data_IF_872825503990
#
_entry.id   IF_872825503990
#
_cell.length_a   1.000
_cell.length_b   1.000
_cell.length_c   1.000
_cell.angle_alpha   90.00
_cell.angle_beta   90.00
_cell.angle_gamma   90.00
#
_symmetry.space_group_name_H-M   'P 1'
#
loop_
_entity.id
_entity.type
_entity.pdbx_description
1 polymer ?
#
# COMPACT_ATOMS: atom_id res chain seq x y z
N UNK A 1 -7.84 -9.51 11.87
CA UNK A 1 -6.58 -8.72 11.85
C UNK A 1 -5.50 -9.57 11.38
N UNK A 2 -5.25 -9.59 9.91
CA UNK A 2 -4.28 -10.84 9.40
C UNK A 2 -2.72 -10.93 10.10
N UNK A 3 -2.14 -11.83 10.09
CA UNK A 3 -0.66 -11.72 10.74
C UNK A 3 -0.06 -11.13 10.26
N UNK A 4 0.29 -10.94 8.78
CA UNK A 4 0.99 -10.29 8.18
C UNK A 4 1.17 -9.17 8.39
N UNK A 5 -0.14 -8.39 9.26
CA UNK A 5 -0.16 -6.88 9.60
C UNK A 5 1.20 -6.75 10.28
N UNK A 6 1.50 -7.87 11.13
CA UNK A 6 2.64 -7.46 12.26
C UNK A 6 4.11 -7.94 12.18
N UNK A 7 4.60 -7.90 10.54
CA UNK A 7 5.59 -8.33 10.23
C UNK A 7 6.38 -6.82 10.29
N UNK A 8 7.34 -7.05 11.17
CA UNK A 8 8.52 -5.62 11.37
C UNK A 8 10.28 -5.98 10.43
N UNK A 9 10.52 -4.80 9.64
CA UNK A 9 11.82 -4.67 9.41
C UNK A 9 11.87 -5.40 8.11
N UNK A 10 13.11 -6.62 8.65
CA UNK A 10 13.69 -7.28 7.31
C UNK A 10 12.87 -8.44 7.08
N UNK A 11 11.52 -8.86 7.96
CA UNK A 11 10.63 -9.86 7.34
C UNK A 11 9.35 -9.01 6.49
N UNK A 12 9.44 -7.74 6.85
CA UNK A 12 8.64 -7.34 5.88
C UNK A 12 9.07 -6.82 4.80
N UNK A 13 10.30 -6.63 4.62
CA UNK A 13 10.77 -6.78 3.29
C UNK A 13 10.79 -7.85 2.66
N UNK A 14 10.88 -9.03 2.83
CA UNK A 14 11.03 -10.41 2.64
C UNK A 14 9.96 -10.46 1.90
N UNK A 15 9.06 -10.25 3.21
CA UNK A 15 7.09 -10.22 2.19
C UNK A 15 7.40 -9.74 1.23
N UNK A 16 7.89 -8.29 1.30
CA UNK A 16 7.42 -7.05 -0.02
C UNK A 16 8.13 -8.13 -1.17
N UNK A 17 9.11 -8.32 -0.87
CA UNK A 17 10.12 -8.72 -2.14
C UNK A 17 9.20 -10.41 -2.64
N UNK A 18 8.39 -11.31 -2.04
CA UNK A 18 7.44 -12.71 -2.21
C UNK A 18 6.63 -11.75 -2.79
N UNK A 19 5.80 -10.85 -2.61
CA UNK A 19 4.57 -10.46 -3.02
C UNK A 19 5.09 -9.50 -4.36
N UNK A 20 5.88 -9.40 -5.05
CA UNK A 20 6.51 -8.50 -5.99
C UNK A 20 6.60 -10.16 -6.93
N UNK A 21 7.21 -11.23 -6.56
CA UNK A 21 7.69 -12.46 -7.30
C UNK A 21 5.86 -13.02 -7.83
N UNK A 22 4.97 -12.93 -6.61
CA UNK A 22 3.46 -13.66 -7.02
C UNK A 22 3.24 -12.76 -7.85
N UNK A 23 2.98 -11.02 -8.20
CA UNK A 23 2.37 -10.62 -8.85
C UNK A 23 3.48 -10.86 -10.43
N UNK A 24 4.29 -11.06 -10.31
CA UNK A 24 5.40 -11.47 -11.59
C UNK A 24 5.04 -12.92 -12.06
N UNK A 25 4.82 -13.84 -11.48
CA UNK A 25 4.75 -14.97 -11.89
C UNK A 25 3.34 -15.64 -11.62
N UNK A 26 2.85 -15.55 -10.47
CA UNK A 26 1.30 -16.40 -9.45
C UNK A 26 1.82 -17.14 -8.83
N UNK A 27 1.31 -17.26 -8.01
CA UNK A 27 0.87 -18.29 -6.86
C UNK A 27 1.72 -19.74 -7.23
N UNK A 28 1.04 -20.22 -8.15
CA UNK A 28 1.78 -21.47 -8.52
C UNK A 28 2.85 -21.89 -8.94
N UNK A 29 3.45 -21.09 -9.41
CA UNK A 29 4.61 -20.84 -10.17
C UNK A 29 5.90 -20.45 -9.07
N UNK A 30 5.28 -19.54 -8.36
CA UNK A 30 6.13 -19.33 -7.18
C UNK A 30 6.38 -20.75 -6.32
N UNK A 31 5.36 -21.51 -5.97
CA UNK A 31 5.30 -22.60 -5.41
C UNK A 31 6.59 -23.82 -5.63
N UNK A 32 6.10 -24.00 -7.27
CA UNK A 32 7.31 -24.40 -8.25
C UNK A 32 8.80 -23.92 -7.87
N UNK A 33 9.21 -23.13 -8.06
CA UNK A 33 10.38 -22.62 -7.63
C UNK A 33 10.87 -22.94 -6.35
N UNK A 34 9.77 -22.72 -5.25
CA UNK A 34 10.29 -23.38 -4.09
C UNK A 34 10.59 -24.56 -3.41
N UNK A 35 9.90 -25.61 -4.71
CA UNK A 35 10.24 -26.76 -4.67
C UNK A 35 11.05 -27.31 -5.29
N UNK A 36 11.67 -26.44 -6.45
CA UNK A 36 13.26 -26.67 -7.33
C UNK A 36 14.09 -26.30 -6.01
N UNK A 37 13.97 -25.14 -5.69
CA UNK A 37 15.41 -24.78 -4.58
C UNK A 37 15.76 -25.14 -3.58
N UNK A 38 14.20 -25.47 -2.25
CA UNK A 38 14.05 -25.59 -1.08
C UNK A 38 13.66 -27.22 -0.85
N UNK A 39 14.26 -27.46 0.10
CA UNK A 39 13.77 -29.01 0.86
C UNK A 39 13.24 -28.71 2.08
N UNK A 40 12.15 -29.38 2.15
CA UNK A 40 11.31 -28.72 3.65
C UNK A 40 11.84 -29.64 4.78
N UNK A 41 11.91 -29.46 5.94
CA UNK A 41 12.62 -30.13 7.25
C UNK A 41 11.67 -31.44 7.08
N UNK A 42 10.67 -31.78 6.94
CA UNK A 42 9.78 -32.85 7.27
C UNK A 42 10.45 -34.20 5.92
N UNK A 43 10.81 -33.33 4.67
CA UNK A 43 11.25 -34.20 3.88
C UNK A 43 12.74 -34.33 4.17
N UNK A 44 13.86 -33.67 5.15
CA UNK A 44 15.02 -34.21 5.21
C UNK A 44 14.90 -35.23 6.41
N UNK A 45 14.11 -35.14 7.63
CA UNK A 45 13.72 -36.35 8.51
C UNK A 45 13.18 -37.75 7.98
N UNK A 46 12.29 -37.40 7.14
CA UNK A 46 11.62 -38.76 6.71
C UNK A 46 12.42 -39.68 5.92
N UNK A 47 13.82 -38.76 5.10
CA UNK A 47 14.20 -39.24 4.60
C UNK A 47 15.36 -40.17 4.94
N UNK A 48 16.04 -39.25 6.52
CA UNK A 48 16.80 -39.96 7.45
C UNK A 48 16.68 -41.39 7.95
N UNK A 49 14.89 -41.34 8.32
CA UNK A 49 14.39 -42.26 8.47
C UNK A 49 14.31 -43.81 7.59
N UNK A 50 14.56 -43.30 6.66
CA UNK A 50 14.25 -44.19 4.86
C UNK A 50 15.51 -44.95 4.54
N UNK A 51 16.96 -44.33 5.41
CA UNK A 51 17.85 -44.57 4.58
C UNK A 51 18.18 -46.38 4.65
N UNK A 52 17.80 -47.16 5.82
CA UNK A 52 17.54 -48.53 5.57
C UNK A 52 17.12 -49.74 4.98
N UNK A 53 16.41 -49.02 3.97
CA UNK A 53 15.60 -49.57 2.82
C UNK A 53 15.55 -49.21 1.50
N UNK A 54 16.38 -49.13 0.42
CA UNK A 54 16.63 -48.90 -0.78
C UNK A 54 17.63 -48.03 -1.74
N UNK A 55 18.66 -49.06 -2.09
CA UNK A 55 19.42 -49.14 -3.04
C UNK A 55 19.28 -48.58 -4.35
N UNK A 56 17.79 -47.87 -4.97
CA UNK A 56 17.39 -48.07 -5.90
C UNK A 56 17.10 -46.30 -6.43
N UNK A 57 17.32 -44.96 -5.42
CA UNK A 57 17.26 -43.86 -5.82
C UNK A 57 18.64 -42.72 -5.90
N UNK A 58 19.68 -43.49 -6.56
CA UNK A 58 20.89 -42.43 -6.27
C UNK A 58 20.50 -41.34 -6.98
N UNK A 59 19.74 -41.20 -8.04
CA UNK A 59 19.12 -39.79 -8.90
C UNK A 59 18.26 -38.96 -8.06
N UNK A 60 17.42 -39.21 -7.07
CA UNK A 60 16.47 -38.22 -6.29
C UNK A 60 17.56 -37.85 -5.59
N UNK A 61 18.53 -38.92 -4.00
CA UNK A 61 19.36 -38.27 -3.28
C UNK A 61 20.37 -37.34 -3.75
N UNK A 62 20.97 -37.25 -4.99
CA UNK A 62 21.45 -36.24 -5.38
C UNK A 62 20.96 -35.25 -5.68
N UNK A 63 19.65 -35.15 -6.67
CA UNK A 63 18.94 -33.98 -6.57
C UNK A 63 18.42 -32.86 -5.69
N UNK A 64 18.06 -34.37 -3.97
CA UNK A 64 17.77 -33.50 -2.62
C UNK A 64 19.31 -33.43 -2.40
N UNK A 65 20.14 -33.32 -2.32
CA UNK A 65 21.92 -33.36 -1.99
C UNK A 65 22.08 -31.14 -2.36
N UNK A 66 21.46 -31.27 -3.66
CA UNK A 66 21.53 -29.75 -4.49
C UNK A 66 20.63 -28.89 -4.16
N UNK A 67 19.86 -29.29 -3.11
CA UNK A 67 18.66 -28.12 -2.84
C UNK A 67 19.00 -27.95 -1.82
N UNK A 68 18.60 -26.14 -1.60
CA UNK A 68 19.13 -26.06 0.27
C UNK A 68 17.80 -26.28 0.97
N UNK A 69 17.83 -26.03 2.26
CA UNK A 69 17.04 -26.29 3.51
C UNK A 69 16.65 -25.27 3.31
N UNK A 70 14.82 -25.20 3.51
CA UNK A 70 14.06 -23.89 3.63
C UNK A 70 14.29 -23.06 4.95
N UNK A 71 14.60 -22.17 5.63
CA UNK A 71 14.18 -21.98 7.14
C UNK A 71 12.82 -21.82 7.58
N UNK A 72 12.82 -22.13 8.83
CA UNK A 72 11.34 -21.68 9.16
C UNK A 72 10.53 -20.79 8.60
N UNK A 73 11.61 -19.76 9.34
CA UNK A 73 10.86 -18.19 9.15
C UNK A 73 10.45 -17.76 7.58
N UNK A 74 11.13 -18.44 6.75
CA UNK A 74 10.54 -17.85 5.34
C UNK A 74 9.44 -18.53 4.89
N UNK A 75 9.32 -20.21 5.54
CA UNK A 75 8.31 -20.91 5.49
C UNK A 75 6.79 -20.42 6.11
N UNK A 76 7.07 -19.70 7.15
CA UNK A 76 6.03 -19.05 8.20
C UNK A 76 5.46 -17.63 6.83
N UNK A 77 6.29 -16.83 6.24
CA UNK A 77 6.11 -15.93 5.18
C UNK A 77 5.24 -16.75 3.72
N UNK A 78 5.59 -17.89 3.53
CA UNK A 78 4.36 -18.42 2.68
C UNK A 78 3.28 -18.73 2.92
N UNK A 79 3.43 -19.10 4.15
CA UNK A 79 1.91 -19.59 4.95
C UNK A 79 1.14 -17.88 5.00
N UNK A 80 1.93 -16.99 5.25
CA UNK A 80 1.13 -15.63 5.70
C UNK A 80 0.50 -14.84 4.18
N UNK A 81 1.72 -15.18 2.95
CA UNK A 81 1.24 -14.56 1.91
C UNK A 81 -0.06 -15.89 1.14
N UNK A 82 0.09 -16.53 1.49
CA UNK A 82 -1.55 -17.46 0.99
C UNK A 82 -2.91 -17.25 1.80
N UNK A 83 -2.18 -16.70 3.17
CA UNK A 83 -3.73 -16.55 3.37
C UNK A 83 -4.08 -15.06 3.62
N UNK A 84 -2.96 -14.02 3.09
CA UNK A 84 -3.33 -12.90 2.38
C UNK A 84 -3.74 -13.07 0.91
N UNK A 85 -3.28 -13.59 0.29
CA UNK A 85 -4.10 -14.35 -1.26
C UNK A 85 -5.35 -14.42 -1.76
N UNK A 86 -5.70 -15.19 0.14
CA UNK A 86 -6.80 -16.24 -0.07
C UNK A 86 -7.69 -14.99 0.32
N UNK A 87 -7.88 -14.33 1.20
CA UNK A 87 -8.97 -13.37 2.28
C UNK A 87 -8.72 -12.11 0.74
N UNK A 88 -7.94 -11.88 0.07
CA UNK A 88 -7.90 -11.17 -1.22
C UNK A 88 -8.90 -11.83 -2.42
N UNK A 89 -8.51 -12.94 -2.88
CA UNK A 89 -9.51 -13.59 -3.73
C UNK A 89 -10.73 -13.59 -3.34
N UNK A 90 -11.08 -13.83 -1.52
CA UNK A 90 -12.79 -14.15 -1.29
C UNK A 90 -13.42 -12.63 -1.67
N UNK A 91 -12.30 -11.46 -1.03
CA UNK A 91 -12.93 -10.08 -1.33
C UNK A 91 -13.26 -10.17 -2.97
N UNK A 92 -12.68 -10.26 -3.99
CA UNK A 92 -12.79 -9.60 -5.06
C UNK A 92 -14.27 -10.59 -5.33
N UNK A 93 -14.32 -11.98 -5.25
CA UNK A 93 -15.17 -13.01 -5.40
C UNK A 93 -16.31 -12.59 -4.68
N UNK A 94 -16.25 -11.98 -3.45
CA UNK A 94 -17.79 -11.76 -3.08
C UNK A 94 -18.04 -9.87 -3.74
N UNK A 95 -17.11 -9.68 -3.78
CA UNK A 95 -17.33 -8.00 -4.57
C UNK A 95 -18.42 -8.45 -6.05
N UNK A 96 -17.55 -8.75 -6.94
CA UNK A 96 -18.36 -9.91 -7.90
C UNK A 96 -19.89 -10.30 -8.01
N UNK A 97 -19.97 -11.11 -6.78
CA UNK A 97 -21.03 -11.53 -6.89
C UNK A 97 -22.62 -10.69 -6.61
N UNK A 98 -21.74 -9.51 -5.82
CA UNK A 98 -22.82 -8.60 -5.45
C UNK A 98 -23.08 -7.39 -6.58
N UNK A 99 -22.00 -7.44 -7.22
CA UNK A 99 -22.01 -6.17 -8.65
C UNK A 99 -22.85 -7.43 -9.83
N UNK A 100 -22.69 -8.28 -9.83
CA UNK A 100 -23.85 -9.24 -10.65
C UNK A 100 -25.29 -9.25 -10.19
N UNK A 101 -25.76 -9.33 -8.49
CA UNK A 101 -26.86 -9.52 -8.34
C UNK A 101 -27.53 -7.94 -7.63
N UNK A 102 -26.76 -6.56 -8.50
CA UNK A 102 -26.86 -5.51 -8.44
C UNK A 102 -27.80 -5.16 -6.63
N UNK A 103 -27.01 -5.92 -5.94
CA UNK A 103 -27.10 -5.74 -4.49
C UNK A 103 -26.37 -5.08 -3.89
N UNK A 104 -26.79 -4.12 -2.79
CA UNK A 104 -25.64 -3.41 -1.86
C UNK A 104 -24.67 -3.91 -1.16
N UNK A 105 -23.53 -4.00 -1.36
CA UNK A 105 -22.41 -5.17 -0.82
C UNK A 105 -21.67 -3.86 0.66
N UNK A 106 -22.75 -4.24 1.47
CA UNK A 106 -22.95 -3.91 2.69
C UNK A 106 -21.35 -4.49 3.68
N UNK A 107 -20.60 -3.62 3.89
CA UNK A 107 -19.48 -3.49 4.79
C UNK A 107 -19.17 -2.45 6.06
N UNK A 108 -18.60 -2.70 6.66
CA UNK A 108 -18.35 -1.76 7.86
C UNK A 108 -17.22 -1.05 7.38
N UNK A 109 -16.69 0.34 7.85
CA UNK A 109 -15.24 1.07 7.45
C UNK A 109 -14.13 0.39 8.19
N UNK A 110 -14.57 -0.78 9.36
CA UNK A 110 -13.46 -1.18 9.73
C UNK A 110 -13.06 -2.55 8.70
N UNK A 111 -14.13 -3.49 7.86
CA UNK A 111 -13.85 -4.19 7.26
C UNK A 111 -13.32 -3.65 5.89
N UNK A 112 -13.80 -2.96 5.29
CA UNK A 112 -12.82 -2.04 4.45
C UNK A 112 -11.27 -1.39 4.33
N UNK A 113 -11.20 -1.22 5.01
CA UNK A 113 -9.70 -0.67 5.82
C UNK A 113 -9.03 -2.26 6.17
N UNK A 114 -9.64 -2.92 6.63
CA UNK A 114 -9.15 -4.47 6.55
C UNK A 114 -8.90 -4.80 5.26
N UNK A 115 -9.30 -4.45 3.95
CA UNK A 115 -8.98 -5.54 2.54
C UNK A 115 -8.41 -4.41 1.96
N UNK A 116 -8.60 -3.10 2.09
CA UNK A 116 -7.16 -2.12 1.86
C UNK A 116 -5.93 -2.22 2.13
N UNK A 117 -5.71 -2.68 3.51
CA UNK A 117 -5.00 -2.96 4.34
C UNK A 117 -4.09 -4.01 3.58
N UNK A 118 -5.33 -5.34 3.28
CA UNK A 118 -4.38 -6.62 2.86
C UNK A 118 -4.49 -6.13 0.92
N UNK A 119 -4.99 -5.84 -0.07
CA UNK A 119 -4.65 -5.22 -1.13
C UNK A 119 -3.51 -4.25 -1.22
N UNK A 120 -3.01 -3.38 -0.50
CA UNK A 120 -1.99 -2.71 -0.27
C UNK A 120 -0.73 -3.80 0.29
N UNK A 121 -0.44 -4.70 0.98
CA UNK A 121 0.34 -5.44 1.14
C UNK A 121 0.79 -6.92 -0.36
N UNK A 122 -0.68 -6.94 -0.47
CA UNK A 122 -0.36 -7.94 -1.68
C UNK A 122 0.06 -6.81 -3.45
N UNK A 123 1.02 -5.60 -3.07
CA UNK A 123 1.14 -4.46 -4.17
C UNK A 123 -0.50 -3.91 -5.26
N UNK A 124 -1.52 -4.32 -4.57
CA UNK A 124 -2.51 -4.06 -5.46
C UNK A 124 -3.14 -3.02 -5.10
N UNK A 125 -2.21 -1.85 -5.46
CA UNK A 125 -2.55 -0.05 -4.73
C UNK A 125 -4.06 0.25 -5.37
N UNK A 126 -4.27 0.13 -6.54
CA UNK A 126 -5.57 1.10 -7.19
C UNK A 126 -6.95 0.77 -6.30
N UNK A 127 -6.87 -1.10 -6.57
CA UNK A 127 -7.94 -1.68 -5.80
C UNK A 127 -7.74 -0.99 -3.76
N UNK A 128 -6.75 -1.31 -3.30
CA UNK A 128 -6.70 -0.65 -1.97
C UNK A 128 -7.37 0.73 -2.09
N UNK A 129 -6.53 1.97 -2.85
CA UNK A 129 -7.24 2.73 -3.10
C UNK A 129 -8.55 3.30 -2.52
N UNK A 130 -9.39 2.24 -3.53
CA UNK A 130 -10.73 1.96 -4.07
C UNK A 130 -11.39 2.05 -2.39
N UNK A 131 -10.67 1.40 -1.80
CA UNK A 131 -11.81 0.34 -0.62
C UNK A 131 -11.02 1.16 0.50
N UNK A 132 -9.98 1.90 0.72
CA UNK A 132 -10.20 3.00 1.94
C UNK A 132 -10.81 4.49 1.78
N UNK A 133 -11.13 4.65 -0.02
CA UNK A 133 -12.17 5.59 -0.54
C UNK A 133 -13.48 5.29 0.46
N UNK A 134 -14.20 4.18 -0.21
CA UNK A 134 -15.01 3.78 0.75
C UNK A 134 -15.52 3.23 1.86
N UNK A 135 -14.23 2.98 2.93
CA UNK A 135 -14.34 3.22 4.28
C UNK A 135 -14.66 4.42 4.65
N UNK A 136 -13.79 5.42 4.23
CA UNK A 136 -13.75 7.07 4.47
C UNK A 136 -14.69 7.97 4.36
N UNK A 137 -15.74 7.13 2.99
CA UNK A 137 -17.16 7.92 2.73
C UNK A 137 -17.98 7.45 3.65
N UNK A 138 -17.64 6.46 4.65
CA UNK A 138 -18.95 6.06 5.77
C UNK A 138 -18.49 6.82 7.02
N UNK A 139 -17.14 6.40 7.47
CA UNK A 139 -16.50 6.99 8.97
C UNK A 139 -15.17 7.37 8.55
N UNK A 140 -14.81 8.70 9.42
CA UNK A 140 -13.16 9.41 9.09
C UNK A 140 -12.80 7.51 9.99
N UNK A 141 -11.17 7.80 9.73
CA UNK A 141 -10.49 6.86 9.67
C UNK A 141 -9.19 7.20 9.46
N UNK A 142 -8.04 7.58 10.44
CA UNK A 142 -6.98 8.08 10.15
C UNK A 142 -5.93 6.95 9.18
N UNK A 143 -6.42 5.88 9.77
CA UNK A 143 -5.32 4.48 9.00
C UNK A 143 -5.61 4.76 7.44
N UNK A 144 -7.25 4.74 6.68
CA UNK A 144 -7.27 5.06 5.91
C UNK A 144 -7.03 6.08 4.96
N UNK A 145 -7.06 7.39 6.18
CA UNK A 145 -6.68 8.45 5.17
C UNK A 145 -5.50 8.91 4.90
N UNK A 146 -4.02 8.13 6.16
CA UNK A 146 -2.78 8.14 5.87
C UNK A 146 -2.78 7.19 4.34
N UNK A 147 -2.64 6.41 4.35
CA UNK A 147 -2.99 5.41 3.41
C UNK A 147 -3.20 5.23 1.96
N UNK A 148 -4.41 6.44 2.01
CA UNK A 148 -4.94 6.98 0.56
C UNK A 148 -4.22 8.42 0.18
N UNK A 149 -3.54 9.01 1.44
CA UNK A 149 -2.61 10.01 1.05
C UNK A 149 -1.25 9.73 0.03
N UNK A 150 -0.62 8.69 1.21
CA UNK A 150 0.71 8.22 0.49
C UNK A 150 0.25 7.77 -1.46
N UNK A 151 -0.57 6.96 -1.36
CA UNK A 151 -0.84 6.57 -2.72
C UNK A 151 -1.55 8.15 -3.62
N UNK A 152 -2.09 8.83 -3.15
CA UNK A 152 -1.89 10.40 -3.89
C UNK A 152 -1.25 10.69 -4.29
N UNK A 153 0.25 11.05 -3.32
CA UNK A 153 1.71 11.07 -3.55
C UNK A 153 2.19 10.16 -4.32
N UNK A 154 2.56 9.14 -4.69
CA UNK A 154 2.89 8.04 -5.18
C UNK A 154 2.05 8.37 -6.71
N UNK A 155 1.08 8.35 -6.92
CA UNK A 155 -0.13 8.77 -8.09
C UNK A 155 0.69 10.22 -8.91
N UNK A 156 0.42 11.23 -8.16
CA UNK A 156 1.18 12.43 -8.62
C UNK A 156 3.05 12.09 -8.99
N UNK A 157 3.45 11.68 -8.27
CA UNK A 157 4.79 11.42 -8.37
C UNK A 157 4.55 10.60 -9.93
N UNK A 158 4.04 9.83 -9.98
CA UNK A 158 3.93 8.70 -11.24
C UNK A 158 3.64 9.77 -12.75
N UNK A 159 2.63 10.54 -12.73
CA UNK A 159 1.63 11.49 -13.20
C UNK A 159 3.19 12.51 -14.00
N UNK A 160 3.72 12.83 -12.91
CA UNK A 160 5.05 14.25 -13.13
C UNK A 160 5.98 13.57 -13.92
N UNK A 161 6.27 12.10 -13.41
CA UNK A 161 7.87 11.56 -14.31
C UNK A 161 6.75 11.46 -15.96
N UNK A 162 5.71 10.81 -16.17
CA UNK A 162 5.08 10.71 -17.08
C UNK A 162 4.82 11.99 -18.31
N UNK A 163 4.70 13.03 -17.39
CA UNK A 163 4.85 14.55 -18.28
C UNK A 163 6.29 14.73 -18.52
N UNK A 164 7.17 14.28 -18.23
CA UNK A 164 8.49 14.25 -18.24
C UNK A 164 8.97 13.75 -19.45
N UNK A 165 8.45 12.48 -19.54
CA UNK A 165 8.64 11.22 -20.14
C UNK A 165 7.80 11.76 -21.76
N UNK A 166 8.72 11.94 -22.97
CA UNK A 166 8.48 12.25 -24.66
C UNK A 166 7.71 11.26 -25.09
N UNK A 167 7.05 10.08 -24.42
CA UNK A 167 6.17 8.88 -24.95
C UNK A 167 4.77 8.92 -24.14
N UNK A 168 4.50 10.01 -23.75
CA UNK A 168 3.13 10.13 -22.99
C UNK A 168 1.80 9.95 -24.00
N UNK A 169 1.13 9.48 -24.27
CA UNK A 169 -0.08 9.44 -24.95
C UNK A 169 -1.35 10.58 -24.21
N UNK A 170 -0.84 10.85 -23.12
CA UNK A 170 -2.36 11.84 -22.71
C UNK A 170 -1.86 13.39 -22.80
N UNK A 171 -2.96 13.97 -22.85
CA UNK A 171 -2.86 15.41 -23.64
C UNK A 171 -2.27 16.44 -22.45
N UNK A 172 -1.49 17.35 -22.18
CA UNK A 172 -0.86 18.47 -21.50
C UNK A 172 -2.23 18.92 -20.36
N UNK A 173 -3.21 18.80 -21.76
CA UNK A 173 -4.70 19.48 -20.55
C UNK A 173 -5.15 18.36 -19.89
N UNK A 174 -5.29 17.41 -20.31
CA UNK A 174 -5.83 16.20 -19.11
C UNK A 174 -4.34 15.95 -18.05
N UNK A 175 -3.26 15.82 -18.32
CA UNK A 175 -1.86 15.68 -17.44
C UNK A 175 -2.54 16.83 -15.82
N UNK A 176 -2.56 18.50 -16.54
CA UNK A 176 -3.19 18.91 -15.49
C UNK A 176 -4.32 18.56 -14.78
N UNK A 177 -5.28 18.72 -15.59
CA UNK A 177 -7.02 18.39 -14.90
C UNK A 177 -6.52 17.41 -13.66
N UNK A 178 -5.82 16.47 -14.02
CA UNK A 178 -5.54 14.82 -13.40
C UNK A 178 -5.01 15.42 -12.10
N UNK A 179 -3.49 16.18 -12.38
CA UNK A 179 -3.15 16.48 -10.90
C UNK A 179 -3.32 17.77 -10.05
N UNK A 180 -4.42 18.61 -10.31
CA UNK A 180 -5.04 19.06 -9.36
C UNK A 180 -6.54 18.63 -8.67
N UNK A 181 -6.90 17.55 -9.50
CA UNK A 181 -7.90 16.63 -9.06
C UNK A 181 -7.06 15.80 -7.83
N UNK A 182 -5.76 15.26 -8.19
CA UNK A 182 -4.71 14.99 -7.21
C UNK A 182 -4.24 15.97 -5.73
N UNK A 183 -4.09 16.95 -6.07
CA UNK A 183 -3.45 17.91 -5.31
C UNK A 183 -4.87 18.45 -4.49
N UNK A 184 -6.22 18.81 -4.46
CA UNK A 184 -7.48 18.79 -4.53
C UNK A 184 -7.99 17.69 -3.47
N UNK A 185 -7.14 16.58 -3.58
CA UNK A 185 -7.63 15.10 -2.80
C UNK A 185 -6.61 15.05 -1.79
N UNK A 186 -5.18 15.62 -2.25
CA UNK A 186 -3.99 15.69 -0.91
C UNK A 186 -4.78 16.42 0.39
N UNK A 187 -5.21 17.49 -0.25
CA UNK A 187 -5.46 19.14 0.61
C UNK A 187 -6.25 18.44 1.73
N UNK A 188 -7.68 17.98 1.35
CA UNK A 188 -8.71 17.48 2.09
C UNK A 188 -8.22 16.75 2.75
N UNK A 189 -7.07 15.31 2.64
CA UNK A 189 -6.99 14.36 3.30
C UNK A 189 -6.06 15.06 4.61
N UNK A 190 -5.22 15.88 4.03
CA UNK A 190 -4.03 16.27 4.93
C UNK A 190 -4.78 17.23 5.64
N UNK A 191 -5.66 18.17 6.02
CA UNK A 191 -6.90 19.01 6.89
C UNK A 191 -7.27 18.03 7.37
N UNK A 192 -8.27 16.96 6.98
CA UNK A 192 -8.52 16.31 7.93
C UNK A 192 -7.85 15.00 8.65
N UNK A 193 -6.49 15.01 7.95
CA UNK A 193 -5.40 13.83 9.13
C UNK A 193 -5.12 15.59 9.90
N UNK A 194 -4.93 16.80 9.66
CA UNK A 194 -4.29 17.66 10.69
C UNK A 194 -5.61 17.79 12.12
N UNK A 195 -6.86 17.85 11.73
CA UNK A 195 -7.56 18.23 13.09
C UNK A 195 -7.78 16.96 13.31
N UNK A 196 -7.40 15.44 13.40
CA UNK A 196 -7.44 14.07 13.81
C UNK A 196 -6.28 14.65 14.52
N UNK A 197 -5.09 14.93 14.17
CA UNK A 197 -4.14 15.17 14.74
C UNK A 197 -3.92 16.13 15.99
N UNK A 198 -4.77 16.82 15.69
CA UNK A 198 -4.75 18.26 16.80
C UNK A 198 -5.78 17.88 18.39
N UNK A 199 -6.86 16.76 17.78
CA UNK A 199 -7.45 16.55 18.77
C UNK A 199 -7.00 15.87 19.50
N UNK A 200 -5.62 14.52 19.40
CA UNK A 200 -4.75 13.98 19.51
C UNK A 200 -3.50 14.62 20.32
N UNK A 201 -3.54 15.82 20.61
CA UNK A 201 -2.43 16.83 20.82
C UNK A 201 -0.99 16.69 19.67
N UNK A 202 -1.23 16.14 18.70
CA UNK A 202 0.10 15.67 17.96
C UNK A 202 0.41 17.00 16.92
N UNK A 203 0.63 17.78 17.40
CA UNK A 203 1.06 19.08 16.51
C UNK A 203 1.81 19.38 15.82
N UNK A 204 2.57 18.05 15.45
CA UNK A 204 3.84 18.10 14.32
C UNK A 204 3.68 16.78 13.34
N UNK A 205 3.71 16.69 12.52
CA UNK A 205 3.88 15.44 11.54
C UNK A 205 4.46 15.82 10.59
N UNK A 206 5.54 15.26 9.82
CA UNK A 206 6.44 15.58 8.66
C UNK A 206 5.59 15.14 7.51
N UNK A 207 5.16 14.08 8.09
CA UNK A 207 4.20 13.55 6.46
C UNK A 207 3.31 14.49 6.03
N UNK A 208 2.83 14.91 6.70
CA UNK A 208 1.50 16.23 6.60
C UNK A 208 2.40 17.26 5.73
N UNK A 209 3.20 17.85 5.74
CA UNK A 209 4.23 18.64 5.68
C UNK A 209 4.49 18.19 4.37
N UNK A 210 5.21 17.24 4.27
CA UNK A 210 5.81 16.52 2.98
C UNK A 210 4.89 16.67 1.99
N UNK A 211 3.52 16.01 2.68
CA UNK A 211 2.51 15.86 1.75
C UNK A 211 1.55 17.44 0.96
N UNK A 212 1.76 18.39 2.05
CA UNK A 212 1.06 19.12 1.35
C UNK A 212 2.42 20.23 0.42
N UNK A 213 3.50 20.17 0.72
CA UNK A 213 4.59 20.74 0.23
C UNK A 213 4.34 20.07 -1.27
N UNK A 214 3.64 19.14 -1.80
CA UNK A 214 3.78 19.10 -3.02
C UNK A 214 2.78 19.87 -3.76
N UNK A 215 1.22 19.43 -3.40
CA UNK A 215 0.12 20.90 -3.26
C UNK A 215 0.95 21.82 -3.28
N UNK A 216 1.52 22.68 -3.09
CA UNK A 216 2.49 23.75 -2.51
C UNK A 216 3.04 24.44 -3.52
N UNK A 217 3.88 23.38 -3.97
CA UNK A 217 4.69 23.27 -5.33
C UNK A 217 4.02 23.77 -6.86
N UNK A 218 3.32 23.03 -6.70
CA UNK A 218 1.97 23.16 -8.03
C UNK A 218 1.38 24.31 -8.03
N UNK A 219 0.82 24.77 -7.04
CA UNK A 219 -0.50 25.56 -7.15
C UNK A 219 -0.02 27.14 -6.15
N UNK A 220 1.15 26.72 -5.07
CA UNK A 220 1.44 27.97 -4.49
C UNK A 220 0.83 28.21 -3.90
N UNK A 221 1.85 28.80 -2.35
CA UNK A 221 1.15 28.84 -1.12
C UNK A 221 -0.20 29.53 -0.65
N UNK A 222 -0.66 31.08 -1.73
CA UNK A 222 -1.62 31.84 -1.53
C UNK A 222 -3.01 30.93 -2.34
N UNK A 223 -2.74 30.50 -3.33
CA UNK A 223 -3.86 29.13 -3.80
C UNK A 223 -4.23 28.39 -3.05
N UNK A 224 -3.40 27.68 -2.22
CA UNK A 224 -3.26 26.61 -1.24
C UNK A 224 -4.36 27.24 -0.36
N UNK A 225 -3.95 28.04 0.01
CA UNK A 225 -4.55 28.69 1.65
C UNK A 225 -5.97 28.99 1.46
N UNK A 226 -6.05 29.36 -0.02
CA UNK A 226 -7.61 30.22 -0.87
C UNK A 226 -8.43 29.11 -0.59
N UNK A 227 -7.96 27.77 -1.10
CA UNK A 227 -8.73 26.84 -1.58
C UNK A 227 -8.59 25.90 0.06
N UNK A 228 -8.17 25.86 1.31
CA UNK A 228 -8.56 25.36 2.51
C UNK A 228 -9.50 26.36 2.90
N UNK A 229 -9.47 27.36 3.03
CA UNK A 229 -10.68 28.78 3.48
C UNK A 229 -11.48 28.39 2.94
N UNK A 230 -11.81 28.29 1.58
CA UNK A 230 -13.15 28.45 0.78
C UNK A 230 -13.97 26.81 1.19
N UNK A 231 -13.13 26.07 1.26
CA UNK A 231 -13.65 24.44 1.43
C UNK A 231 -14.09 23.97 3.10
N UNK A 232 -13.52 24.80 4.10
CA UNK A 232 -13.50 24.34 5.51
C UNK A 232 -13.33 25.63 6.37
N UNK A 233 -13.60 25.34 7.73
CA UNK A 233 -14.96 26.60 8.36
C UNK A 233 -13.14 27.38 8.97
N UNK A 234 -13.34 28.69 9.30
CA UNK A 234 -12.30 29.64 9.82
C UNK A 234 -11.26 29.02 10.67
N UNK A 235 -11.62 28.22 11.43
CA UNK A 235 -10.65 27.91 12.99
C UNK A 235 -9.64 26.42 12.20
N UNK A 236 -10.51 25.71 11.52
CA UNK A 236 -9.88 24.97 10.69
C UNK A 236 -8.44 25.49 9.97
N UNK A 237 -8.93 26.74 8.83
CA UNK A 237 -8.11 26.97 7.75
C UNK A 237 -7.18 27.75 9.13
N UNK A 238 -6.71 28.43 10.27
CA UNK A 238 -6.11 28.83 10.80
C UNK A 238 -5.17 27.97 11.17
N UNK A 239 -5.88 26.56 12.06
CA UNK A 239 -5.50 25.45 12.45
C UNK A 239 -4.01 24.81 11.05
N UNK A 240 -4.61 25.04 10.61
CA UNK A 240 -3.27 24.33 9.27
C UNK A 240 -2.16 25.30 9.02
N UNK A 241 -2.57 26.70 9.19
CA UNK A 241 -2.06 28.12 8.82
C UNK A 241 -0.94 27.77 9.64
N UNK A 242 -0.81 27.34 11.04
CA UNK A 242 -0.71 28.18 12.34
C UNK A 242 0.46 26.30 12.75
N UNK A 243 -0.16 25.51 12.21
CA UNK A 243 1.11 23.99 11.56
C UNK A 243 1.79 23.60 10.64
N UNK A 244 1.33 24.00 9.72
CA UNK A 244 1.49 23.66 8.42
C UNK A 244 2.31 24.91 7.25
N UNK A 245 1.50 26.00 6.99
CA UNK A 245 1.67 26.43 5.74
C UNK A 245 2.21 28.09 6.50
N UNK A 246 2.51 28.36 7.77
CA UNK A 246 3.74 29.16 8.23
C UNK A 246 5.05 28.50 8.42
N UNK A 247 5.24 27.12 8.47
CA UNK A 247 6.18 26.59 8.43
C UNK A 247 6.73 26.50 7.46
N UNK A 248 5.85 26.13 6.42
CA UNK A 248 6.20 26.09 4.48
C UNK A 248 6.75 27.74 4.28
N UNK A 249 6.18 28.53 4.37
CA UNK A 249 6.22 29.91 4.03
C UNK A 249 7.87 30.55 5.22
N UNK A 250 7.84 30.08 6.01
CA UNK A 250 9.12 30.85 6.86
C UNK A 250 10.88 29.65 6.73
N UNK A 251 10.37 28.75 5.89
CA UNK A 251 11.58 27.61 5.86
C UNK A 251 11.95 26.89 4.63
N UNK A 252 10.83 27.24 3.31
CA UNK A 252 11.24 26.61 2.51
C UNK A 252 11.21 27.74 1.87
N UNK A 253 12.29 28.35 1.10
CA UNK A 253 13.31 29.34 0.19
C UNK A 253 12.87 29.02 -1.15
N UNK A 254 11.55 28.47 -1.44
CA UNK A 254 10.78 28.61 -3.02
C UNK A 254 11.55 27.05 -3.34
N UNK A 255 12.65 26.53 -2.59
CA UNK A 255 13.11 25.60 -3.06
C UNK A 255 12.48 23.76 -2.56
N UNK A 256 11.53 23.25 -2.92
CA UNK A 256 11.02 22.44 -2.46
C UNK A 256 11.86 21.04 -2.40
N UNK A 257 12.63 20.75 -1.90
CA UNK A 257 13.05 19.58 -2.31
C UNK A 257 13.06 18.13 -3.20
N UNK A 258 13.08 18.31 -4.82
CA UNK A 258 12.68 16.95 -5.27
C UNK A 258 13.00 15.79 -5.10
#
# INVERSE_FOLDING_TARGET
>A
NLSASSLKSTFQLAYKLLTEIVQITGWEQLLKYRSKIFVMEDEYQGSTSSIDEAEVRGNDISKMRSKRLCERWLDNLFMLLYEDLKTYTDWQSEQLYFDAQNSKYHKLTVEWELFGLCAKRLGHLPEAAKAFQIGLSQRFSPVCAKNLLQFYIDEHKRIRRDSVSANSELTSSQILSSINDIDSSIIDLVVKICCWNHRWYIEFSIILIDALSVAVQDMGITKVHNEIASRFSDPVAQLIDDNILNFLKNFTNDTFDN
#
